data_IF_007126811761
#
_entry.id   IF_007126811761
#
_cell.length_a   1.000
_cell.length_b   1.000
_cell.length_c   1.000
_cell.angle_alpha   90.00
_cell.angle_beta   90.00
_cell.angle_gamma   90.00
#
_symmetry.space_group_name_H-M   'P 1'
#
loop_
_entity.id
_entity.type
_entity.pdbx_description
1 polymer ?
#
# COMPACT_ATOMS: atom_id res chain seq x y z
N UNK A 1 9.40 -9.85 -8.01
CA UNK A 1 8.86 -9.23 -8.77
C UNK A 1 8.50 -7.65 -8.06
N UNK A 2 9.21 -6.66 -8.92
CA UNK A 2 8.96 -5.29 -8.46
C UNK A 2 7.55 -4.95 -8.83
N UNK A 3 7.31 -4.19 -7.72
CA UNK A 3 5.79 -3.57 -7.32
C UNK A 3 5.78 -2.11 -8.56
N UNK A 4 5.99 -2.04 -9.69
CA UNK A 4 6.59 -1.17 -10.62
C UNK A 4 4.88 -0.35 -10.84
N UNK A 5 4.03 -1.11 -11.07
CA UNK A 5 2.53 -0.72 -11.20
C UNK A 5 2.10 0.55 -9.77
N UNK A 6 2.35 0.07 -8.91
CA UNK A 6 1.77 0.58 -7.18
C UNK A 6 2.48 1.60 -7.18
N UNK A 7 4.35 1.99 -7.31
CA UNK A 7 5.15 2.85 -7.58
C UNK A 7 4.51 4.13 -8.15
N UNK A 8 3.98 3.79 -9.15
CA UNK A 8 3.38 4.63 -10.38
C UNK A 8 2.41 5.22 -9.75
N UNK A 9 1.47 4.56 -9.44
CA UNK A 9 0.43 5.15 -9.19
C UNK A 9 0.84 5.64 -7.78
N UNK A 10 0.82 5.56 -6.70
CA UNK A 10 1.32 5.63 -5.62
C UNK A 10 1.95 7.31 -5.96
N UNK A 11 3.26 7.54 -6.32
CA UNK A 11 3.85 8.80 -7.05
C UNK A 11 2.77 9.72 -7.46
N UNK A 12 1.79 9.05 -8.11
CA UNK A 12 0.83 9.78 -9.25
C UNK A 12 -0.12 10.51 -8.14
N UNK A 13 -0.34 9.97 -6.94
CA UNK A 13 -1.26 10.34 -5.75
C UNK A 13 -0.37 11.47 -4.78
N UNK A 14 0.75 11.00 -4.88
CA UNK A 14 1.28 11.89 -4.01
C UNK A 14 1.75 13.10 -4.81
N UNK A 15 2.00 13.00 -6.23
CA UNK A 15 2.19 14.17 -6.81
C UNK A 15 0.86 15.81 -6.80
N UNK A 16 -0.42 14.71 -7.11
CA UNK A 16 -1.60 15.55 -6.35
C UNK A 16 -2.28 15.82 -5.17
N UNK A 17 -1.25 15.21 -4.02
CA UNK A 17 -1.23 15.31 -2.99
C UNK A 17 -2.76 14.56 -2.21
N UNK A 18 -3.21 13.74 -3.19
CA UNK A 18 -4.82 12.95 -2.78
C UNK A 18 -4.50 11.62 -1.75
N UNK A 19 -4.92 12.55 -0.64
CA UNK A 19 -4.14 11.06 0.35
C UNK A 19 -5.36 9.97 0.57
N UNK A 20 -6.51 11.03 0.27
CA UNK A 20 -8.25 9.88 0.23
C UNK A 20 -7.51 9.08 -0.43
N UNK A 21 -7.67 8.79 -1.61
CA UNK A 21 -6.70 7.95 -2.65
C UNK A 21 -5.43 6.89 -2.14
N UNK A 22 -4.79 7.31 -1.58
CA UNK A 22 -3.89 6.48 -0.76
C UNK A 22 -4.21 5.66 0.40
N UNK A 23 -4.91 6.16 1.21
CA UNK A 23 -5.80 5.29 2.31
C UNK A 23 -6.45 4.42 1.77
N UNK A 24 -7.08 4.54 0.73
CA UNK A 24 -8.33 3.43 0.36
C UNK A 24 -7.27 2.47 -0.46
N UNK A 25 -6.99 2.84 -0.94
CA UNK A 25 -5.65 1.78 -1.60
C UNK A 25 -4.76 0.79 -0.64
N UNK A 26 -4.26 1.81 0.67
CA UNK A 26 -3.47 1.29 1.79
C UNK A 26 -4.72 -0.14 1.82
N UNK A 27 -6.06 0.84 2.60
CA UNK A 27 -6.92 -0.23 3.48
C UNK A 27 -7.73 -1.13 2.75
N UNK A 28 -7.64 -1.02 0.95
CA UNK A 28 -8.13 -2.56 0.36
C UNK A 28 -6.62 -3.07 0.25
N UNK A 29 -5.97 -3.16 0.44
CA UNK A 29 -4.43 -4.24 0.22
C UNK A 29 -4.68 -4.86 1.97
N UNK A 30 -4.71 -3.88 2.82
CA UNK A 30 -4.68 -4.30 4.30
C UNK A 30 -5.81 -5.25 4.28
N UNK A 31 -6.54 -5.21 3.55
CA UNK A 31 -8.20 -5.68 3.91
C UNK A 31 -7.61 -7.44 2.93
N UNK A 32 -7.10 -7.50 1.78
CA UNK A 32 -7.00 -8.63 1.40
C UNK A 32 -5.48 -9.64 1.81
N UNK A 33 -4.52 -8.61 2.23
CA UNK A 33 -3.97 -9.49 3.38
C UNK A 33 -4.57 -10.44 4.94
N UNK A 34 -5.28 -9.47 5.40
CA UNK A 34 -5.86 -10.18 6.48
C UNK A 34 -6.88 -11.38 5.35
N UNK A 35 -7.40 -11.51 4.86
CA UNK A 35 -8.62 -12.33 4.29
C UNK A 35 -7.40 -13.19 3.57
N UNK A 36 -6.35 -13.11 2.95
CA UNK A 36 -5.26 -14.30 2.54
C UNK A 36 -4.25 -14.94 4.10
N UNK A 37 -4.68 -14.21 5.04
CA UNK A 37 -4.04 -15.19 6.35
C UNK A 37 -5.22 -16.23 7.07
N UNK A 38 -6.17 -15.56 6.79
CA UNK A 38 -7.54 -16.26 7.33
C UNK A 38 -7.68 -17.34 6.43
N UNK A 39 -7.56 -17.60 4.92
CA UNK A 39 -7.36 -18.62 4.53
C UNK A 39 -6.33 -19.34 4.29
N UNK A 40 -5.43 -19.02 5.10
CA UNK A 40 -3.62 -20.05 5.28
C UNK A 40 -4.15 -21.52 5.06
N UNK A 41 -3.37 -22.31 4.66
CA UNK A 41 -3.88 -23.74 4.97
C UNK A 41 -4.02 -24.17 3.56
N UNK A 42 -4.35 -22.99 2.71
CA UNK A 42 -4.76 -23.50 0.82
C UNK A 42 -3.51 -24.03 0.78
N UNK A 43 -3.77 -24.37 -0.99
CA UNK A 43 -2.49 -25.12 -1.29
C UNK A 43 -1.80 -24.05 -1.94
N UNK A 44 -2.20 -23.03 -2.05
CA UNK A 44 -2.11 -21.97 -3.34
C UNK A 44 -0.93 -21.08 -1.68
N UNK A 45 0.42 -20.64 -2.58
CA UNK A 45 1.29 -20.12 -1.87
C UNK A 45 0.78 -18.60 -1.43
N UNK A 46 0.56 -18.73 -0.48
CA UNK A 46 -0.02 -17.26 0.91
C UNK A 46 0.72 -17.05 0.70
N UNK A 47 2.50 -17.26 1.06
CA UNK A 47 3.42 -16.38 1.34
C UNK A 47 3.91 -15.21 0.76
N UNK A 48 3.94 -15.62 -0.58
CA UNK A 48 4.08 -15.10 -1.61
C UNK A 48 3.39 -13.82 -1.61
N UNK A 49 1.81 -13.77 -1.82
CA UNK A 49 0.53 -13.46 -1.94
C UNK A 49 1.05 -12.22 -0.74
N UNK A 50 0.91 -12.55 0.28
CA UNK A 50 1.00 -12.37 1.83
C UNK A 50 2.19 -10.75 1.55
N UNK A 51 3.80 -11.46 0.86
CA UNK A 51 4.84 -10.65 1.00
C UNK A 51 4.13 -9.54 -0.37
N UNK A 52 4.01 -9.99 -1.26
CA UNK A 52 3.47 -8.78 -2.31
C UNK A 52 2.76 -7.59 -1.63
N UNK A 53 1.30 -7.99 -0.96
CA UNK A 53 0.65 -7.60 0.02
C UNK A 53 1.54 -6.19 0.35
N UNK A 54 2.36 -7.09 1.36
CA UNK A 54 2.75 -6.38 2.50
C UNK A 54 3.87 -4.99 2.06
N UNK A 55 4.39 -5.72 0.83
CA UNK A 55 5.31 -4.62 0.60
C UNK A 55 4.62 -3.39 -0.03
N UNK A 56 3.66 -3.59 -1.16
CA UNK A 56 2.53 -2.43 -1.78
C UNK A 56 1.72 -1.84 -0.42
N UNK A 57 2.01 -2.13 1.07
CA UNK A 57 0.99 -1.28 1.78
C UNK A 57 2.50 -0.62 2.51
N UNK A 58 3.24 -1.47 2.19
CA UNK A 58 4.91 -0.39 3.27
C UNK A 58 4.93 0.64 1.96
N UNK A 59 4.84 0.40 0.49
CA UNK A 59 4.86 1.37 -0.11
C UNK A 59 3.78 2.97 -0.01
N UNK A 60 2.69 2.53 0.45
CA UNK A 60 1.35 3.42 0.24
C UNK A 60 1.55 3.94 1.44
N UNK A 61 2.12 3.58 2.28
CA UNK A 61 2.32 4.13 4.21
C UNK A 61 3.48 5.17 3.72
N UNK A 62 4.49 4.71 3.05
CA UNK A 62 5.84 5.54 3.12
C UNK A 62 4.75 6.92 2.48
N UNK A 63 4.39 7.24 1.07
CA UNK A 63 4.10 7.73 0.52
C UNK A 63 2.81 8.81 1.73
N UNK A 64 1.76 8.17 2.19
CA UNK A 64 0.54 9.23 3.10
C UNK A 64 2.17 10.14 4.12
N UNK A 65 3.22 8.82 4.47
CA UNK A 65 3.97 9.92 5.28
C UNK A 65 4.61 10.73 4.78
N UNK A 66 4.86 10.82 4.13
CA UNK A 66 5.67 11.88 3.41
C UNK A 66 4.96 13.39 3.04
N UNK A 67 3.41 12.57 2.64
CA UNK A 67 2.11 14.21 2.39
C UNK A 67 2.35 14.58 3.79
N UNK A 68 2.07 14.00 4.63
CA UNK A 68 1.93 14.82 6.35
C UNK A 68 3.35 15.39 6.52
N UNK A 69 4.17 14.75 6.25
CA UNK A 69 5.22 15.48 6.93
C UNK A 69 5.41 17.23 6.02
N UNK A 70 5.26 16.62 4.63
CA UNK A 70 5.24 17.88 3.58
C UNK A 70 4.37 18.75 4.20
N UNK A 71 3.15 18.06 4.77
CA UNK A 71 1.92 19.49 5.28
C UNK A 71 2.54 20.20 6.97
N UNK A 72 3.03 19.43 7.33
CA UNK A 72 3.67 19.97 8.72
C UNK A 72 4.62 21.01 8.20
N UNK A 73 5.56 20.24 6.88
CA UNK A 73 6.42 21.58 6.94
C UNK A 73 6.76 22.55 6.27
N UNK A 74 5.10 23.40 6.23
CA UNK A 74 4.45 24.25 5.43
C UNK A 74 4.53 25.25 6.57
N UNK A 75 4.33 24.89 8.03
CA UNK A 75 4.01 25.59 8.90
C UNK A 75 5.84 26.50 9.63
#
# INVERSE_FOLDING_TARGET
>A
MMPKAIEHIVAGYVTLKNRQALQEIRDHRRRLLHESRMHAGSWVSVESLTSALQEEINIVDAALERLEDGASSIN
#
